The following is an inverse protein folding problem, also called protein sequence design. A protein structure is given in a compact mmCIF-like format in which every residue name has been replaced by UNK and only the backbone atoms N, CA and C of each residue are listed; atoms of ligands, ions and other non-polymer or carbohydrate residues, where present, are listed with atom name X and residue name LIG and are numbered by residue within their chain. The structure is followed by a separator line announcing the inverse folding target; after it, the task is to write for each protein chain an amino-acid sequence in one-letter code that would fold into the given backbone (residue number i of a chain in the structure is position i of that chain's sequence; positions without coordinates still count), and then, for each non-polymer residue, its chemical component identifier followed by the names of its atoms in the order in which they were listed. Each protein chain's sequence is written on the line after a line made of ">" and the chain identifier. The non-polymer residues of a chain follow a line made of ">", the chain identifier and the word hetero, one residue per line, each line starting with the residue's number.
data_IF_551681763128
#
_entry.id   IF_551681763128
#
_cell.length_a   1.000
_cell.length_b   1.000
_cell.length_c   1.000
_cell.angle_alpha   90.00
_cell.angle_beta   90.00
_cell.angle_gamma   90.00
#
_symmetry.space_group_name_H-M   'P 1'
#
loop_
_entity.id
_entity.type
_entity.pdbx_description
1 polymer ?
#
# COMPACT_ATOMS: atom_id res chain seq x y z
N UNK A 1 63.44 24.49 15.65
CA UNK A 1 62.16 24.04 14.77
C UNK A 1 61.39 22.87 15.58
N UNK A 2 60.50 23.74 15.97
CA UNK A 2 58.89 23.40 16.73
C UNK A 2 57.91 22.96 15.49
N UNK A 3 57.56 21.62 15.23
CA UNK A 3 56.57 21.07 14.45
C UNK A 3 55.55 20.74 15.42
N UNK A 4 54.02 21.72 14.84
CA UNK A 4 53.30 21.65 15.73
C UNK A 4 51.92 20.68 14.68
N UNK A 5 51.89 19.67 15.46
CA UNK A 5 50.88 18.37 15.09
C UNK A 5 49.64 18.73 15.49
N UNK A 6 48.72 19.39 14.28
CA UNK A 6 47.04 19.91 14.49
C UNK A 6 46.51 18.52 14.76
N UNK A 7 46.27 17.71 16.10
CA UNK A 7 45.27 16.35 15.87
C UNK A 7 43.77 17.03 15.15
N UNK A 8 43.12 17.06 14.12
CA UNK A 8 41.97 16.82 13.66
C UNK A 8 40.91 15.78 13.97
N UNK A 9 40.10 16.29 15.22
CA UNK A 9 39.14 15.67 15.97
C UNK A 9 37.90 15.90 14.88
N UNK A 10 37.64 14.30 14.20
CA UNK A 10 36.59 13.94 13.74
C UNK A 10 35.33 13.64 14.32
N UNK A 11 34.22 15.03 14.51
CA UNK A 11 33.29 14.70 14.89
C UNK A 11 32.10 13.39 14.37
N UNK A 12 31.93 12.57 14.28
CA UNK A 12 30.81 11.48 13.84
C UNK A 12 29.44 11.70 14.39
N UNK A 13 28.83 12.91 13.65
CA UNK A 13 27.48 13.15 14.20
C UNK A 13 26.97 12.19 13.88
N UNK A 14 26.65 10.94 14.96
CA UNK A 14 25.36 9.92 15.09
C UNK A 14 24.42 10.59 14.87
N UNK A 15 23.46 10.47 13.88
CA UNK A 15 22.03 10.67 13.20
C UNK A 15 21.01 9.70 14.64
N UNK A 16 20.29 9.98 14.92
CA UNK A 16 19.21 8.74 15.23
C UNK A 16 18.88 8.25 14.41
N UNK A 17 18.78 7.01 14.80
CA UNK A 17 18.18 6.08 13.97
C UNK A 17 16.87 5.59 14.68
N UNK A 18 15.82 6.62 13.56
CA UNK A 18 14.39 6.30 14.58
C UNK A 18 13.73 5.00 14.17
N UNK A 19 13.76 4.60 14.95
CA UNK A 19 13.40 3.13 15.64
C UNK A 19 11.69 2.75 14.86
N UNK A 20 11.49 2.22 13.77
CA UNK A 20 10.43 1.70 13.33
C UNK A 20 9.53 1.68 14.21
N UNK A 21 8.28 1.98 15.02
CA UNK A 21 7.14 1.64 15.82
C UNK A 21 6.57 0.59 15.29
N UNK A 22 6.72 -0.83 15.59
CA UNK A 22 6.55 -2.18 15.22
C UNK A 22 5.19 -2.40 16.51
N UNK A 23 3.99 -2.84 15.64
CA UNK A 23 2.83 -2.66 16.65
C UNK A 23 3.36 -3.79 17.32
N UNK A 24 2.63 -3.86 18.88
CA UNK A 24 2.25 -5.44 19.32
C UNK A 24 1.15 -6.39 18.94
N UNK A 25 0.44 -5.55 18.65
CA UNK A 25 -0.61 -6.50 17.90
C UNK A 25 -0.69 -6.86 16.80
N UNK A 26 -0.90 -8.12 16.17
CA UNK A 26 -0.58 -9.12 14.91
C UNK A 26 -2.12 -8.02 14.14
N UNK A 27 -2.56 -7.65 13.23
CA UNK A 27 -3.28 -7.08 12.56
C UNK A 27 -3.35 -7.88 11.27
N UNK A 28 -2.65 -9.23 10.82
CA UNK A 28 -2.57 -9.82 9.89
C UNK A 28 -3.93 -10.36 9.88
N UNK A 29 -4.71 -10.12 8.66
CA UNK A 29 -6.25 -10.74 8.39
C UNK A 29 -6.47 -10.28 7.11
N UNK A 30 -7.78 -11.01 6.84
CA UNK A 30 -8.95 -9.93 6.03
C UNK A 30 -9.85 -9.14 6.39
N UNK A 31 -9.76 -7.79 6.27
CA UNK A 31 -10.55 -6.52 6.08
C UNK A 31 -11.55 -6.18 5.15
N UNK A 32 -12.71 -6.01 5.84
CA UNK A 32 -13.88 -5.59 4.93
C UNK A 32 -15.10 -4.62 5.01
N UNK A 33 -15.82 -3.99 4.70
CA UNK A 33 -16.76 -3.47 5.50
C UNK A 33 -18.41 -4.57 5.48
N UNK A 34 -19.34 -4.51 6.47
CA UNK A 34 -20.25 -5.71 6.06
C UNK A 34 -21.54 -4.94 5.74
N UNK A 35 -21.45 -3.41 5.46
CA UNK A 35 -22.16 -2.42 4.67
C UNK A 35 -22.35 -2.40 3.19
N UNK A 36 -20.63 -2.94 3.04
CA UNK A 36 -19.88 -2.40 1.65
C UNK A 36 -20.26 -3.82 0.99
N UNK A 37 -19.95 -3.77 0.06
CA UNK A 37 -19.61 -5.38 -0.66
C UNK A 37 -19.24 -4.97 -1.75
N UNK A 38 -18.15 -6.06 -2.41
CA UNK A 38 -17.52 -5.81 -3.66
C UNK A 38 -15.72 -4.91 -3.44
N UNK A 39 -15.37 -4.74 -2.20
CA UNK A 39 -14.16 -4.45 -1.55
C UNK A 39 -13.90 -5.14 -0.76
N UNK A 40 -12.09 -5.22 -0.01
CA UNK A 40 -11.68 -5.62 1.02
C UNK A 40 -10.32 -5.65 1.06
N UNK A 41 -9.54 -5.52 2.14
CA UNK A 41 -8.33 -5.54 2.01
C UNK A 41 -7.56 -7.05 2.73
N UNK A 42 -6.86 -7.87 2.08
CA UNK A 42 -6.30 -8.65 3.12
C UNK A 42 -4.01 -7.96 3.53
N UNK A 43 -4.46 -8.01 4.69
CA UNK A 43 -3.78 -7.39 4.89
C UNK A 43 -2.08 -8.01 5.77
N UNK A 44 -0.89 -8.36 5.62
CA UNK A 44 -0.05 -9.23 6.24
C UNK A 44 1.27 -8.53 6.66
N UNK A 45 1.71 -8.72 8.02
CA UNK A 45 2.50 -8.06 9.02
C UNK A 45 3.25 -8.82 9.01
N UNK A 46 4.51 -8.74 9.22
CA UNK A 46 5.80 -9.74 9.37
C UNK A 46 6.34 -8.75 10.34
N UNK A 47 7.39 -9.72 11.37
CA UNK A 47 7.58 -9.34 12.67
C UNK A 47 8.87 -8.20 12.58
N UNK A 48 9.50 -7.95 11.17
CA UNK A 48 10.35 -7.28 11.38
C UNK A 48 9.42 -6.04 11.04
N UNK A 49 8.21 -5.57 11.31
CA UNK A 49 8.17 -3.90 11.26
C UNK A 49 7.31 -4.34 9.85
N UNK A 50 7.98 -5.17 8.55
CA UNK A 50 7.44 -4.81 7.12
C UNK A 50 5.87 -5.59 7.22
N UNK A 51 4.89 -4.48 6.58
CA UNK A 51 4.10 -4.89 5.81
C UNK A 51 3.31 -5.26 4.60
N UNK A 52 2.69 -5.57 3.89
CA UNK A 52 2.10 -6.14 2.91
C UNK A 52 0.44 -6.09 2.88
N UNK A 53 -0.20 -5.55 1.73
CA UNK A 53 -1.46 -5.36 1.71
C UNK A 53 -1.69 -5.59 0.44
N UNK A 54 -3.27 -6.24 -0.02
CA UNK A 54 -3.70 -6.09 -1.69
C UNK A 54 -5.45 -5.57 -1.16
N UNK A 55 -5.66 -4.89 -1.91
CA UNK A 55 -6.57 -4.16 -1.90
C UNK A 55 -7.16 -4.75 -2.99
N UNK A 56 -8.74 -5.68 -2.88
CA UNK A 56 -9.43 -6.09 -3.72
C UNK A 56 -10.74 -5.24 -4.19
N UNK A 57 -10.72 -4.67 -5.28
CA UNK A 57 -11.88 -4.50 -5.92
C UNK A 57 -12.32 -4.46 -7.26
N UNK A 58 -13.06 -3.69 -7.73
CA UNK A 58 -13.65 -3.26 -9.10
C UNK A 58 -12.85 -2.47 -10.21
N UNK A 59 -12.21 -2.65 -11.00
CA UNK A 59 -12.08 -1.23 -11.98
C UNK A 59 -13.00 -0.48 -12.22
N UNK A 60 -12.85 0.89 -12.12
CA UNK A 60 -13.58 1.67 -12.32
C UNK A 60 -13.95 2.53 -13.49
N UNK A 61 -12.64 1.72 -15.14
CA UNK A 61 -12.73 2.14 -15.82
C UNK A 61 -13.25 1.49 -16.83
N UNK A 62 -13.79 -0.05 -16.74
CA UNK A 62 -14.61 -0.54 -17.43
C UNK A 62 -16.07 -1.70 -16.82
N UNK A 63 -16.85 -0.09 -16.65
CA UNK A 63 -18.39 -0.55 -16.69
C UNK A 63 -18.88 -1.17 -18.35
N UNK A 64 -19.34 -2.30 -17.70
CA UNK A 64 -20.22 -3.30 -19.20
C UNK A 64 -21.55 -2.28 -19.24
N UNK A 65 -21.44 -1.62 -20.39
CA UNK A 65 -22.53 -0.71 -20.65
C UNK A 65 -24.24 -1.31 -20.95
N UNK A 66 -24.36 -2.73 -21.04
CA UNK A 66 -25.16 -3.80 -21.22
C UNK A 66 -25.33 -4.27 -19.85
N UNK A 67 -24.75 -4.19 -18.73
CA UNK A 67 -24.44 -4.81 -17.32
C UNK A 67 -24.55 -3.72 -16.70
N UNK A 68 -25.00 -2.77 -16.12
CA UNK A 68 -25.02 -2.21 -15.70
C UNK A 68 -24.22 -2.26 -14.03
N UNK A 69 -23.58 -1.80 -13.02
CA UNK A 69 -22.41 -2.74 -12.05
C UNK A 69 -21.99 -3.58 -12.69
N UNK A 70 -21.69 -4.19 -13.63
CA UNK A 70 -20.66 -5.17 -14.02
C UNK A 70 -19.60 -4.68 -14.06
N UNK A 71 -18.37 -4.71 -13.55
CA UNK A 71 -17.00 -4.49 -13.42
C UNK A 71 -16.03 -5.14 -13.62
N UNK A 72 -14.81 -5.27 -13.96
CA UNK A 72 -13.38 -6.25 -14.10
C UNK A 72 -13.14 -6.07 -12.48
N UNK A 73 -12.41 -7.62 -12.13
CA UNK A 73 -11.88 -7.43 -10.90
C UNK A 73 -10.49 -6.10 -11.17
N UNK A 74 -10.24 -5.79 -10.25
CA UNK A 74 -9.25 -4.91 -9.81
C UNK A 74 -8.35 -4.59 -8.15
N UNK A 75 -7.06 -5.38 -8.58
CA UNK A 75 -6.02 -5.99 -7.19
C UNK A 75 -4.99 -4.87 -7.22
N UNK A 76 -5.12 -3.62 -6.01
CA UNK A 76 -4.08 -2.84 -6.13
C UNK A 76 -3.70 -3.53 -5.02
N UNK A 77 -1.95 -3.27 -5.37
CA UNK A 77 -0.94 -3.73 -4.46
C UNK A 77 -0.37 -2.10 -3.58
N UNK A 78 -0.38 -2.94 -1.99
CA UNK A 78 0.00 -1.62 -0.99
C UNK A 78 1.22 -2.30 -0.21
N UNK A 79 2.15 -2.18 -0.83
CA UNK A 79 3.71 -2.75 -0.45
C UNK A 79 4.37 -1.58 -0.06
N UNK A 80 5.63 -2.33 1.03
CA UNK A 80 6.36 -1.06 1.59
C UNK A 80 6.03 0.06 2.24
N UNK A 81 5.05 -0.49 3.22
CA UNK A 81 3.84 0.09 4.28
C UNK A 81 5.26 1.01 5.21
N UNK A 82 5.09 1.68 5.92
CA UNK A 82 5.68 2.04 7.15
C UNK A 82 4.68 2.31 8.10
N UNK A 83 5.02 1.67 9.74
CA UNK A 83 4.56 2.08 10.55
C UNK A 83 4.74 3.75 11.12
N UNK A 84 3.74 4.45 11.06
CA UNK A 84 4.09 5.80 11.88
C UNK A 84 4.04 5.86 13.23
N UNK A 85 3.27 5.19 14.02
CA UNK A 85 3.00 4.58 15.39
C UNK A 85 2.40 3.22 15.23
N UNK A 86 2.31 2.43 16.55
CA UNK A 86 1.77 1.35 16.42
C UNK A 86 0.49 0.96 15.79
N UNK A 87 -0.08 1.72 15.75
CA UNK A 87 -1.66 1.51 15.21
C UNK A 87 -1.96 1.92 13.73
N UNK A 88 -1.07 2.63 13.30
CA UNK A 88 -1.23 3.30 11.80
C UNK A 88 -0.19 3.04 11.05
N UNK A 89 -0.34 2.57 9.65
CA UNK A 89 0.64 2.30 8.48
C UNK A 89 0.28 3.24 7.63
N UNK A 90 1.39 3.73 6.72
CA UNK A 90 1.04 4.07 5.31
C UNK A 90 1.94 3.81 4.43
N UNK A 91 1.81 3.75 3.12
CA UNK A 91 2.75 3.68 1.95
C UNK A 91 2.22 4.02 0.88
N UNK A 92 2.85 2.87 -0.19
CA UNK A 92 2.61 3.46 -1.90
C UNK A 92 1.58 2.44 -1.87
N UNK A 93 0.72 2.77 -2.95
CA UNK A 93 -0.34 1.86 -3.83
C UNK A 93 -0.02 1.89 -5.33
N UNK A 94 0.23 0.67 -5.90
CA UNK A 94 0.49 0.38 -7.21
C UNK A 94 -0.13 -0.89 -8.17
N UNK A 95 -0.48 -0.48 -9.10
CA UNK A 95 -1.99 -0.97 -10.56
C UNK A 95 -0.57 -1.94 -10.63
N UNK A 96 -0.69 -3.21 -11.70
CA UNK A 96 0.04 -4.31 -12.17
C UNK A 96 -0.78 -4.30 -13.26
N UNK A 97 0.22 -4.88 -14.47
CA UNK A 97 -0.05 -6.02 -14.96
C UNK A 97 1.05 -7.24 -15.09
N UNK A 98 1.08 -8.45 -15.45
CA UNK A 98 2.00 -9.33 -15.92
C UNK A 98 1.37 -10.47 -17.02
N UNK A 99 2.67 -11.25 -17.12
CA UNK A 99 2.66 -12.62 -17.82
C UNK A 99 1.75 -13.53 -16.66
N UNK A 100 0.35 -14.59 -17.10
CA UNK A 100 0.10 -15.80 -16.55
C UNK A 100 0.86 -16.29 -16.09
N UNK A 101 0.64 -16.70 -14.29
CA UNK A 101 1.67 -17.47 -13.75
C UNK A 101 2.08 -19.21 -14.63
N UNK A 102 1.53 -19.40 -15.25
CA UNK A 102 1.65 -20.85 -16.36
C UNK A 102 2.52 -20.61 -17.59
N UNK A 103 2.89 -19.39 -17.96
CA UNK A 103 3.98 -19.21 -19.11
C UNK A 103 5.14 -18.36 -18.36
N UNK A 104 6.01 -18.98 -19.35
CA UNK A 104 7.18 -18.22 -19.41
C UNK A 104 8.01 -16.83 -19.51
N UNK A 105 8.03 -16.53 -18.91
CA UNK A 105 8.68 -14.82 -18.95
C UNK A 105 8.31 -13.92 -17.48
N UNK A 106 8.51 -12.97 -17.48
CA UNK A 106 8.83 -11.69 -16.33
C UNK A 106 8.31 -10.85 -16.53
N UNK A 107 7.40 -10.57 -17.91
CA UNK A 107 6.79 -8.74 -17.77
C UNK A 107 5.76 -9.03 -16.97
N UNK A 108 6.52 -7.70 -16.06
CA UNK A 108 5.13 -7.07 -14.96
C UNK A 108 6.14 -5.58 -15.63
N UNK A 109 4.91 -5.40 -15.39
CA UNK A 109 4.97 -3.65 -15.12
C UNK A 109 4.04 -3.08 -14.21
N UNK A 110 4.34 -1.98 -13.00
CA UNK A 110 4.03 -1.82 -12.26
C UNK A 110 4.25 0.00 -12.19
N UNK A 111 2.51 0.11 -12.03
CA UNK A 111 2.97 1.71 -11.74
C UNK A 111 2.29 2.46 -10.58
N UNK A 112 3.08 3.05 -9.72
CA UNK A 112 2.74 3.77 -8.37
C UNK A 112 1.57 4.69 -8.98
N UNK A 113 0.49 4.28 -8.46
CA UNK A 113 -0.56 5.31 -8.45
C UNK A 113 -0.87 5.99 -7.33
N UNK A 114 -0.19 5.71 -6.36
CA UNK A 114 -0.84 6.63 -4.76
C UNK A 114 -0.58 6.51 -3.87
N UNK A 115 -1.28 6.76 -2.52
CA UNK A 115 -0.80 6.07 -1.38
C UNK A 115 -2.26 5.30 -0.16
N UNK A 116 -1.70 4.75 0.73
CA UNK A 116 -2.73 4.33 1.33
C UNK A 116 -2.13 4.92 2.72
N UNK A 117 -3.46 4.63 3.95
CA UNK A 117 -3.12 4.73 5.11
C UNK A 117 -4.26 3.85 5.49
N UNK A 118 -3.54 2.72 6.83
CA UNK A 118 -4.62 2.54 7.40
C UNK A 118 -4.27 2.36 9.00
N UNK A 119 -5.43 3.10 9.78
CA UNK A 119 -5.60 3.30 11.12
C UNK A 119 -6.39 1.95 11.99
N UNK A 120 -5.86 1.17 12.61
CA UNK A 120 -6.30 0.36 13.25
C UNK A 120 -6.62 0.78 14.55
N UNK A 121 -8.09 1.19 14.87
CA UNK A 121 -8.78 1.26 15.81
C UNK A 121 -8.90 0.47 17.25
N UNK A 122 -9.13 -0.54 16.64
CA UNK A 122 -8.82 -1.67 17.75
C UNK A 122 -8.29 -2.71 17.04
N UNK A 123 -8.42 -4.27 17.72
CA UNK A 123 -8.00 -5.26 17.62
C UNK A 123 -8.98 -5.88 15.66
N UNK A 124 -10.09 -5.45 15.85
CA UNK A 124 -11.33 -5.91 15.27
C UNK A 124 -11.54 -4.64 14.33
N UNK A 125 -11.20 -2.98 14.39
CA UNK A 125 -11.54 -2.45 13.15
C UNK A 125 -10.61 -1.66 12.99
N UNK A 126 -10.65 -0.91 12.10
CA UNK A 126 -9.56 0.29 11.02
C UNK A 126 -10.39 0.68 10.30
N UNK A 127 -9.57 2.09 10.21
CA UNK A 127 -10.01 3.10 9.07
C UNK A 127 -9.15 2.72 7.76
N UNK A 128 -9.71 2.76 7.10
CA UNK A 128 -8.87 2.89 5.10
C UNK A 128 -9.09 4.23 4.53
N UNK A 129 -7.88 4.63 4.75
CA UNK A 129 -7.71 6.08 4.07
C UNK A 129 -6.87 5.56 2.44
N UNK A 130 -7.34 6.02 1.53
CA UNK A 130 -6.70 5.95 0.19
C UNK A 130 -6.70 7.26 -0.55
N UNK A 131 -5.69 7.43 -1.32
CA UNK A 131 -5.41 8.21 -2.34
C UNK A 131 -4.86 7.95 -3.65
N UNK A 132 -5.45 7.91 -4.66
CA UNK A 132 -5.36 7.59 -5.80
C UNK A 132 -5.12 8.72 -7.07
N UNK A 133 -4.08 8.83 -7.31
CA UNK A 133 -3.79 9.92 -8.45
C UNK A 133 -2.31 9.40 -8.89
N UNK A 134 -3.15 8.38 -10.08
CA UNK A 134 -2.24 7.82 -11.16
C UNK A 134 -1.46 9.12 -12.29
N UNK A 135 -0.05 9.12 -12.06
CA UNK A 135 0.73 10.12 -12.90
C UNK A 135 -0.02 10.46 -14.67
N UNK A 136 0.40 11.44 -14.34
CA UNK A 136 0.03 12.32 -15.94
C UNK A 136 0.93 11.56 -17.36
N UNK A 137 -0.07 11.12 -18.60
CA UNK A 137 0.72 11.50 -20.04
C UNK A 137 1.17 9.87 -19.72
N UNK A 138 0.54 9.08 -19.36
CA UNK A 138 1.12 7.33 -18.97
C UNK A 138 0.42 6.62 -20.04
N UNK A 139 1.87 5.35 -21.09
CA UNK A 139 0.94 4.87 -22.32
C UNK A 139 0.03 4.02 -22.22
N UNK A 140 -0.71 4.20 -23.32
CA UNK A 140 -2.14 3.41 -23.04
C UNK A 140 -1.68 1.95 -22.95
N UNK A 141 -0.45 1.01 -23.13
CA UNK A 141 -0.13 -0.29 -22.46
C UNK A 141 0.05 -0.35 -21.10
N UNK A 142 0.00 1.16 -20.54
CA UNK A 142 0.39 1.17 -18.94
C UNK A 142 -0.50 0.65 -17.97
N UNK A 143 -0.36 -0.26 -17.08
CA UNK A 143 -1.80 -0.99 -16.61
C UNK A 143 -2.34 0.49 -15.56
N UNK A 144 -1.94 1.33 -14.90
CA UNK A 144 -2.83 2.48 -14.45
C UNK A 144 -3.60 3.51 -15.74
N UNK A 145 -3.10 3.32 -16.53
CA UNK A 145 -3.82 4.20 -17.84
C UNK A 145 -5.25 4.29 -18.18
N UNK A 146 -5.53 5.63 -17.88
CA UNK A 146 -7.17 6.07 -17.67
C UNK A 146 -7.79 5.24 -16.05
N UNK A 147 -6.91 5.29 -15.32
CA UNK A 147 -7.70 5.08 -13.54
C UNK A 147 -7.77 6.53 -13.65
N UNK A 148 -8.94 7.20 -12.91
CA UNK A 148 -9.51 8.22 -12.40
C UNK A 148 -8.43 8.28 -10.86
N UNK A 149 -8.31 9.65 -10.95
CA UNK A 149 -8.04 9.79 -8.98
C UNK A 149 -9.22 9.74 -8.22
N UNK A 150 -9.15 9.23 -7.39
CA UNK A 150 -10.16 8.82 -6.40
C UNK A 150 -9.10 8.85 -4.78
N UNK A 151 -9.94 9.32 -3.76
CA UNK A 151 -9.82 9.49 -2.54
C UNK A 151 -11.19 9.46 -1.77
N UNK A 152 -10.71 8.71 -0.45
CA UNK A 152 -11.95 8.46 0.28
C UNK A 152 -11.33 7.62 1.66
N UNK A 153 -12.26 7.82 2.71
CA UNK A 153 -11.62 7.29 4.04
C UNK A 153 -13.11 6.06 4.08
N UNK A 154 -12.63 4.75 4.40
CA UNK A 154 -13.64 3.71 4.87
C UNK A 154 -13.74 2.83 5.82
N UNK A 155 -14.32 2.49 6.39
CA UNK A 155 -14.39 1.84 7.61
C UNK A 155 -14.10 0.51 7.31
N UNK A 156 -13.64 -0.30 8.17
CA UNK A 156 -12.91 -1.61 8.02
C UNK A 156 -13.27 -2.72 9.30
N UNK A 157 -13.99 -4.08 9.30
CA UNK A 157 -14.19 -4.45 10.20
C UNK A 157 -13.29 -5.66 9.67
N UNK A 158 -12.19 -6.62 11.09
CA UNK A 158 -11.44 -8.02 10.31
C UNK A 158 -12.90 -8.94 10.93
N UNK A 159 -12.67 -9.89 9.32
CA UNK A 159 -13.02 -10.85 9.15
C UNK A 159 -13.30 -11.66 10.44
N UNK A 160 -14.39 -12.59 10.81
CA UNK A 160 -14.11 -13.59 11.89
C UNK A 160 -14.75 -14.50 11.15
N UNK A 161 -14.37 -15.49 11.69
CA UNK A 161 -14.46 -17.22 11.58
C UNK A 161 -14.77 -18.44 11.92
#
# INVERSE_FOLDING_TARGET
>A
MIRRLFALALFAAALPAVAQSVPATNYTDLWYNPLESGWGVAFTQHPSGQAYAMWYTYDPREQDPTSPGNYKPLWVVMSGGNWTNPTTITGPVYVLNGTPFFQAGSNRTQTQVGSFTIHFTDASHAEFTYNIAPPAGLAASDPAFGLPTLTGTKQMERIQF
#
